data_IF_505502825063
#
_entry.id   IF_505502825063
#
_cell.length_a   1.000
_cell.length_b   1.000
_cell.length_c   1.000
_cell.angle_alpha   90.00
_cell.angle_beta   90.00
_cell.angle_gamma   90.00
#
_symmetry.space_group_name_H-M   'P 1'
#
loop_
_entity.id
_entity.type
_entity.pdbx_description
1 polymer ?
#
# COMPACT_ATOMS: atom_id res chain seq x y z
N UNK A 1 -17.83 -10.55 2.54
CA UNK A 1 -17.07 -9.18 3.96
C UNK A 1 -16.07 -10.45 4.83
N UNK A 2 -14.89 -9.92 5.00
CA UNK A 2 -14.10 -11.23 6.03
C UNK A 2 -14.64 -10.54 7.17
N UNK A 3 -14.14 -11.11 8.19
CA UNK A 3 -13.93 -11.60 9.54
C UNK A 3 -13.12 -10.46 9.91
N UNK A 4 -13.67 -9.54 10.94
CA UNK A 4 -12.36 -8.34 11.87
C UNK A 4 -11.90 -9.06 12.31
N UNK A 5 -10.62 -8.12 12.91
CA UNK A 5 -9.61 -7.96 14.20
C UNK A 5 -9.83 -7.55 14.29
N UNK A 6 -9.41 -7.43 15.84
CA UNK A 6 -8.92 -6.34 16.92
C UNK A 6 -7.09 -5.94 17.10
N UNK A 7 -6.43 -5.68 16.92
CA UNK A 7 -5.32 -5.70 17.43
C UNK A 7 -4.29 -4.70 17.72
N UNK A 8 -3.73 -5.16 19.25
CA UNK A 8 -3.25 -4.35 20.08
C UNK A 8 -1.88 -4.02 19.44
N UNK A 9 -1.21 -2.73 18.69
CA UNK A 9 0.54 -2.64 18.45
C UNK A 9 0.60 -1.31 18.70
N UNK A 10 2.03 -1.25 19.27
CA UNK A 10 2.20 0.65 19.64
C UNK A 10 2.57 1.39 18.36
N UNK A 11 3.30 2.24 18.80
CA UNK A 11 3.15 3.13 17.71
C UNK A 11 4.33 3.16 16.78
N UNK A 12 5.53 2.55 16.78
CA UNK A 12 6.47 2.64 16.43
C UNK A 12 6.40 1.46 15.63
N UNK A 13 5.89 0.26 16.63
CA UNK A 13 5.64 -0.94 15.26
C UNK A 13 4.75 -0.39 14.54
N UNK A 14 3.49 0.25 14.22
CA UNK A 14 2.16 0.47 13.99
C UNK A 14 2.95 1.23 12.41
N UNK A 15 4.08 1.99 12.71
CA UNK A 15 4.57 3.09 11.88
C UNK A 15 5.61 2.18 10.70
N UNK A 16 5.65 1.22 11.56
CA UNK A 16 6.57 0.54 10.36
C UNK A 16 6.06 -0.06 9.44
N UNK A 17 4.75 -1.07 10.14
CA UNK A 17 3.81 -1.16 9.38
C UNK A 17 3.17 -1.03 8.04
N UNK A 18 2.92 0.65 8.25
CA UNK A 18 2.29 1.60 7.39
C UNK A 18 3.27 1.74 6.16
N UNK A 19 4.98 2.25 6.86
CA UNK A 19 5.53 2.04 5.65
C UNK A 19 5.94 1.33 5.45
N UNK A 20 5.69 -0.08 5.44
CA UNK A 20 5.65 -1.09 4.57
C UNK A 20 4.65 -1.18 3.54
N UNK A 21 3.18 -1.10 3.91
CA UNK A 21 2.34 -0.99 3.33
C UNK A 21 2.32 -0.25 1.89
N UNK A 22 2.57 1.44 2.43
CA UNK A 22 3.20 2.65 1.19
C UNK A 22 4.07 2.26 0.06
N UNK A 23 5.17 1.62 1.06
CA UNK A 23 6.37 0.84 -0.26
C UNK A 23 5.76 0.09 -0.89
N UNK A 24 4.97 -0.62 -0.66
CA UNK A 24 4.47 -2.36 -1.82
C UNK A 24 3.32 -1.18 -2.14
N UNK A 25 2.20 -0.06 -1.94
CA UNK A 25 1.69 0.53 -2.84
C UNK A 25 2.78 1.15 -4.01
N UNK A 26 3.67 1.93 -3.48
CA UNK A 26 4.60 2.74 -4.53
C UNK A 26 4.92 1.51 -5.81
N UNK A 27 5.32 0.05 -5.20
CA UNK A 27 6.09 -0.63 -5.91
C UNK A 27 4.69 -0.91 -7.06
N UNK A 28 3.47 -1.17 -6.45
CA UNK A 28 2.23 -1.67 -7.41
C UNK A 28 1.79 -0.55 -8.40
N UNK A 29 1.76 0.62 -8.12
CA UNK A 29 1.97 1.89 -8.69
C UNK A 29 3.21 2.07 -9.73
N UNK A 30 4.36 1.61 -9.61
CA UNK A 30 4.91 1.39 -10.40
C UNK A 30 5.31 0.35 -11.24
N UNK A 31 4.49 -0.66 -11.07
CA UNK A 31 4.49 -1.68 -11.70
C UNK A 31 3.49 -1.33 -12.95
N UNK A 32 2.33 -0.63 -12.19
CA UNK A 32 1.07 -0.38 -13.75
C UNK A 32 1.97 0.34 -14.32
N UNK A 33 2.52 1.72 -13.90
CA UNK A 33 3.15 2.72 -15.42
C UNK A 33 4.15 2.03 -16.01
N UNK A 34 4.85 1.15 -15.31
CA UNK A 34 6.03 0.34 -16.38
C UNK A 34 5.41 -0.76 -17.48
N UNK A 35 3.88 -0.92 -17.10
CA UNK A 35 3.25 -2.32 -17.97
C UNK A 35 2.53 -1.46 -18.93
N UNK A 36 2.07 0.12 -18.49
CA UNK A 36 1.51 1.17 -19.47
C UNK A 36 2.72 1.78 -20.14
N UNK A 37 3.81 2.44 -19.55
CA UNK A 37 4.39 3.46 -20.13
C UNK A 37 5.89 2.56 -20.83
N UNK A 38 6.03 1.53 -20.60
CA UNK A 38 7.43 0.64 -20.30
C UNK A 38 8.67 1.88 -19.94
N UNK A 39 8.17 2.44 -18.79
CA UNK A 39 8.72 3.55 -17.99
C UNK A 39 9.34 2.52 -16.69
N UNK A 40 10.09 2.91 -16.05
CA UNK A 40 10.73 3.18 -14.52
C UNK A 40 11.00 4.52 -13.69
N UNK A 41 10.12 4.57 -13.19
CA UNK A 41 9.68 5.54 -12.71
C UNK A 41 10.67 6.35 -11.69
N UNK A 42 11.78 5.43 -11.15
CA UNK A 42 13.14 5.52 -10.62
C UNK A 42 14.14 4.22 -9.84
N UNK A 43 15.34 5.11 -9.85
CA UNK A 43 15.85 3.49 -9.51
C UNK A 43 15.95 2.62 -8.87
N UNK A 44 15.08 2.53 -7.76
CA UNK A 44 14.81 1.99 -6.69
C UNK A 44 13.96 1.31 -7.01
N UNK A 45 13.49 1.36 -8.11
CA UNK A 45 12.02 0.44 -8.55
C UNK A 45 12.14 -0.86 -8.60
N UNK A 46 11.31 -1.23 -7.71
CA UNK A 46 10.64 -3.22 -7.71
C UNK A 46 9.11 -3.37 -8.29
N UNK A 47 9.63 -4.05 -9.03
CA UNK A 47 8.62 -4.70 -10.59
C UNK A 47 7.70 -5.51 -9.70
N UNK A 48 6.72 -5.86 -9.49
CA UNK A 48 5.51 -7.06 -9.06
C UNK A 48 5.37 -7.38 -10.42
N UNK A 49 5.25 -8.67 -9.70
CA UNK A 49 4.73 -10.22 -11.22
C UNK A 49 3.80 -9.49 -11.28
N UNK A 50 3.93 -9.25 -12.50
CA UNK A 50 1.99 -8.83 -13.13
C UNK A 50 2.25 -8.30 -14.74
N UNK A 51 0.57 -8.80 -15.16
CA UNK A 51 1.17 -8.94 -16.93
C UNK A 51 0.40 -7.57 -17.38
N UNK A 52 -0.84 -7.06 -16.12
CA UNK A 52 -1.50 -6.20 -16.58
C UNK A 52 -1.86 -5.43 -16.03
N UNK A 53 -1.81 -4.12 -16.58
CA UNK A 53 -1.63 -3.07 -15.94
C UNK A 53 -2.78 -2.54 -14.88
N UNK A 54 -3.95 -2.51 -15.30
CA UNK A 54 -5.18 -2.33 -14.93
C UNK A 54 -4.82 -2.84 -13.19
N UNK A 55 -5.08 -4.21 -13.31
CA UNK A 55 -4.84 -5.37 -12.37
C UNK A 55 -3.83 -4.42 -10.85
N UNK A 56 -2.73 -4.20 -11.92
CA UNK A 56 -1.62 -3.73 -11.05
C UNK A 56 -2.03 -2.50 -10.19
N UNK A 57 -3.07 -1.25 -10.90
CA UNK A 57 -3.67 -0.19 -10.11
C UNK A 57 -4.52 -0.79 -9.57
N UNK A 58 -5.65 -1.65 -9.19
CA UNK A 58 -6.46 -2.05 -8.43
C UNK A 58 -5.45 -2.20 -7.48
N UNK A 59 -4.66 -3.46 -7.60
CA UNK A 59 -4.24 -3.49 -6.49
C UNK A 59 -3.43 -2.41 -5.24
N UNK A 60 -2.82 -1.20 -6.41
CA UNK A 60 -2.27 0.01 -5.67
C UNK A 60 -3.45 0.44 -5.07
N UNK A 61 -4.82 0.26 -5.50
CA UNK A 61 -6.11 0.80 -5.08
C UNK A 61 -6.16 0.29 -3.71
N UNK A 62 -6.35 -1.22 -3.20
CA UNK A 62 -6.35 -1.74 -2.82
C UNK A 62 -5.39 -1.63 -1.28
N UNK A 63 -4.28 -0.75 -1.78
CA UNK A 63 -3.36 -1.03 -0.73
C UNK A 63 -3.77 0.57 -0.11
N UNK A 64 -4.08 1.60 -0.87
CA UNK A 64 -4.30 2.78 -0.53
C UNK A 64 -5.55 2.90 0.55
N UNK A 65 -6.70 1.74 -0.04
CA UNK A 65 -7.40 1.82 1.10
C UNK A 65 -7.01 1.33 2.33
N UNK A 66 -6.85 0.39 2.40
CA UNK A 66 -6.15 -0.09 3.61
C UNK A 66 -5.38 0.52 4.59
N UNK A 67 -4.44 1.67 4.27
CA UNK A 67 -3.38 2.74 4.63
C UNK A 67 -4.41 3.51 5.29
N UNK A 68 -5.44 4.09 4.14
CA UNK A 68 -6.44 5.19 5.01
C UNK A 68 -7.25 4.53 5.99
N UNK A 69 -7.73 3.37 6.26
CA UNK A 69 -8.08 3.30 7.18
C UNK A 69 -7.98 2.39 8.58
N UNK A 70 -6.64 2.48 8.15
CA UNK A 70 -5.59 1.90 9.36
C UNK A 70 -5.37 3.97 10.12
N UNK A 71 -5.21 4.29 8.72
CA UNK A 71 -5.15 5.96 9.79
C UNK A 71 -6.14 6.51 10.25
N UNK A 72 -7.39 5.94 9.62
CA UNK A 72 -8.65 6.66 10.33
C UNK A 72 -8.84 5.91 11.70
N UNK A 73 -8.70 4.84 11.46
CA UNK A 73 -8.47 4.39 13.54
C UNK A 73 -7.52 5.04 13.86
N UNK A 74 -6.67 5.38 13.84
CA UNK A 74 -5.35 6.22 14.78
C UNK A 74 -5.80 7.67 15.05
N UNK A 75 -6.55 8.15 14.11
CA UNK A 75 -6.87 9.36 14.24
C UNK A 75 -8.29 9.14 15.50
N UNK A 76 -8.94 8.05 15.17
CA UNK A 76 -10.38 7.61 15.73
C UNK A 76 -9.86 7.30 17.38
N UNK A 77 -8.62 7.31 17.63
CA UNK A 77 -8.34 7.22 18.76
C UNK A 77 -7.09 8.06 19.40
N UNK A 78 -7.46 8.98 19.40
CA UNK A 78 -6.17 10.38 19.45
C UNK A 78 -5.24 10.65 18.72
N UNK A 79 -4.71 10.08 17.85
CA UNK A 79 -3.58 9.90 16.68
C UNK A 79 -2.51 9.62 17.42
N UNK A 80 -1.58 10.26 16.31
CA UNK A 80 -0.36 9.68 17.25
C UNK A 80 0.45 10.49 18.23
#
# INVERSE_FOLDING_TARGET
MGKEFQIKIDSLDLGQVLDGLRARQQSWKNTAIFLRDDYFPDDSFVCEQCSDPDEAEKIASHYERIIRSVEQQIDQQGGW
#
